data_IF_896505018851
#
_entry.id   IF_896505018851
#
_cell.length_a   1.000
_cell.length_b   1.000
_cell.length_c   1.000
_cell.angle_alpha   90.00
_cell.angle_beta   90.00
_cell.angle_gamma   90.00
#
_symmetry.space_group_name_H-M   'P 1'
#
loop_
_entity.id
_entity.type
_entity.pdbx_description
1 polymer ?
#
# COMPACT_ATOMS: atom_id res chain seq x y z
N UNK A 1 1.32 30.08 14.58
CA UNK A 1 0.82 30.53 13.17
C UNK A 1 1.14 30.08 12.15
N UNK A 2 2.25 29.54 11.94
CA UNK A 2 2.94 29.14 10.14
C UNK A 2 3.00 27.89 10.02
N UNK A 3 2.86 27.12 11.39
CA UNK A 3 2.36 25.70 11.24
C UNK A 3 0.78 25.30 11.48
N UNK A 4 0.13 26.21 11.57
CA UNK A 4 -1.29 25.56 11.38
C UNK A 4 -1.55 25.70 9.93
N UNK A 5 -1.45 26.80 9.49
CA UNK A 5 -1.27 27.40 8.18
C UNK A 5 -0.97 26.60 6.80
N UNK A 6 0.45 25.82 7.46
CA UNK A 6 1.29 25.16 6.62
C UNK A 6 0.23 23.89 6.25
N UNK A 7 -0.38 23.39 7.47
CA UNK A 7 -1.05 21.73 7.58
C UNK A 7 -2.13 22.04 6.84
N UNK A 8 -3.24 23.79 7.21
CA UNK A 8 -4.24 23.49 6.52
C UNK A 8 -4.34 23.55 4.55
N UNK A 9 -2.72 24.49 4.39
CA UNK A 9 -2.62 24.63 3.25
C UNK A 9 -2.39 22.90 2.14
N UNK A 10 -1.62 22.69 2.97
CA UNK A 10 -1.35 21.39 2.53
C UNK A 10 -2.78 20.27 2.36
N UNK A 11 -3.31 20.41 3.83
CA UNK A 11 -5.09 19.84 3.61
C UNK A 11 -5.84 20.20 2.38
N UNK A 12 -5.68 21.20 2.22
CA UNK A 12 -6.45 22.01 0.68
C UNK A 12 -6.01 21.56 -0.50
N UNK A 13 -4.45 21.42 -0.46
CA UNK A 13 -3.99 20.91 -1.75
C UNK A 13 -4.32 20.11 -2.13
N UNK A 14 -4.13 18.72 -1.05
CA UNK A 14 -4.62 17.30 -1.54
C UNK A 14 -5.94 17.12 -1.68
N UNK A 15 -6.47 18.07 -1.15
CA UNK A 15 -8.47 18.07 -1.44
C UNK A 15 -8.18 17.83 -3.04
N UNK A 16 -8.07 19.15 -3.19
CA UNK A 16 -7.88 19.89 -4.67
C UNK A 16 -7.16 18.54 -5.49
N UNK A 17 -5.71 17.93 -5.49
CA UNK A 17 -5.51 17.36 -6.10
C UNK A 17 -6.47 15.71 -6.03
N UNK A 18 -7.13 15.35 -5.53
CA UNK A 18 -8.07 14.00 -5.24
C UNK A 18 -8.93 14.38 -6.10
N UNK A 19 -9.71 15.86 -5.75
CA UNK A 19 -10.74 16.25 -6.78
C UNK A 19 -10.53 15.65 -7.93
N UNK A 20 -9.08 16.74 -8.98
CA UNK A 20 -9.00 17.03 -9.81
C UNK A 20 -8.67 15.23 -10.45
N UNK A 21 -8.16 14.20 -9.64
CA UNK A 21 -7.81 13.12 -10.26
C UNK A 21 -9.15 12.25 -10.68
N UNK A 22 -9.82 12.37 -9.66
CA UNK A 22 -11.36 11.79 -10.28
C UNK A 22 -12.74 12.60 -11.03
N UNK A 23 -11.93 13.93 -11.49
CA UNK A 23 -12.79 14.66 -12.86
C UNK A 23 -12.10 13.97 -14.02
N UNK A 24 -11.03 13.56 -13.95
CA UNK A 24 -9.89 13.98 -14.70
C UNK A 24 -9.88 12.34 -15.68
N UNK A 25 -9.99 11.59 -14.60
CA UNK A 25 -10.22 10.14 -14.47
C UNK A 25 -11.56 10.05 -14.82
N UNK A 26 -11.75 8.87 -16.07
CA UNK A 26 -13.26 8.92 -16.07
C UNK A 26 -13.38 7.71 -15.10
N UNK A 27 -14.22 8.19 -13.96
CA UNK A 27 -14.94 7.09 -13.44
C UNK A 27 -15.29 5.72 -13.74
N UNK A 28 -16.04 6.01 -14.85
CA UNK A 28 -17.44 5.45 -15.88
C UNK A 28 -15.69 4.40 -15.91
N UNK A 29 -14.96 4.38 -16.86
CA UNK A 29 -14.17 3.44 -17.12
C UNK A 29 -13.38 2.86 -16.23
N UNK A 30 -12.74 3.34 -14.82
CA UNK A 30 -12.55 2.69 -13.60
C UNK A 30 -13.62 1.77 -13.77
N UNK A 31 -14.46 2.29 -13.22
CA UNK A 31 -15.46 0.50 -12.63
C UNK A 31 -15.81 -0.39 -13.70
N UNK A 32 -15.97 0.60 -15.04
CA UNK A 32 -15.98 -0.84 -16.05
C UNK A 32 -14.64 -1.68 -16.54
N UNK A 33 -13.37 -1.28 -15.99
CA UNK A 33 -12.36 -1.91 -16.50
C UNK A 33 -12.41 -2.93 -14.94
N UNK A 34 -12.32 -2.95 -13.57
CA UNK A 34 -12.83 -3.64 -12.40
C UNK A 34 -13.72 -4.42 -12.38
N UNK A 35 -15.16 -4.02 -13.03
CA UNK A 35 -16.07 -5.12 -14.03
C UNK A 35 -15.50 -6.10 -14.73
N UNK A 36 -14.68 -5.38 -16.06
CA UNK A 36 -14.24 -6.98 -16.57
C UNK A 36 -12.83 -8.01 -15.94
N UNK A 37 -12.52 -6.99 -14.97
CA UNK A 37 -11.46 -8.25 -14.41
C UNK A 37 -12.29 -8.99 -13.87
N UNK A 38 -13.36 -9.08 -13.37
CA UNK A 38 -14.28 -10.09 -12.39
C UNK A 38 -13.78 -11.03 -11.62
N UNK A 39 -14.93 -11.70 -10.77
CA UNK A 39 -14.39 -12.31 -9.43
C UNK A 39 -12.71 -13.12 -9.79
N UNK A 40 -12.64 -13.53 -10.93
CA UNK A 40 -11.15 -14.57 -11.05
C UNK A 40 -9.83 -13.49 -11.37
N UNK A 41 -10.23 -12.22 -11.78
CA UNK A 41 -9.30 -11.84 -11.62
C UNK A 41 -8.51 -11.13 -10.48
N UNK A 42 -10.21 -10.55 -9.39
CA UNK A 42 -9.88 -10.07 -8.42
C UNK A 42 -9.42 -11.15 -7.40
N UNK A 43 -9.81 -12.48 -7.71
CA UNK A 43 -9.11 -13.58 -6.79
C UNK A 43 -7.61 -13.92 -7.31
N UNK A 44 -7.29 -13.84 -8.35
CA UNK A 44 -5.78 -14.12 -8.77
C UNK A 44 -5.03 -12.87 -8.27
N UNK A 45 -5.18 -11.48 -8.41
CA UNK A 45 -4.66 -10.47 -7.95
C UNK A 45 -4.55 -10.56 -6.39
N UNK A 46 -5.68 -10.88 -5.37
CA UNK A 46 -5.46 -11.41 -4.27
C UNK A 46 -4.33 -12.32 -3.74
N UNK A 47 -4.63 -13.41 -4.46
CA UNK A 47 -3.15 -14.54 -4.64
C UNK A 47 -1.92 -14.65 -4.80
N UNK A 48 -1.87 -13.25 -5.75
CA UNK A 48 -0.56 -12.88 -6.35
C UNK A 48 -0.20 -11.79 -4.92
N UNK A 49 -0.79 -10.61 -4.45
CA UNK A 49 -0.39 -9.96 -3.41
C UNK A 49 0.10 -10.91 -2.18
N UNK A 50 -0.58 -11.97 -1.47
CA UNK A 50 -0.43 -12.47 -0.74
C UNK A 50 0.71 -13.08 -0.80
N UNK A 51 1.12 -14.29 -2.11
CA UNK A 51 2.36 -14.21 -2.45
C UNK A 51 3.30 -13.54 -2.30
N UNK A 52 3.59 -12.17 -2.79
CA UNK A 52 4.58 -11.34 -2.82
C UNK A 52 4.75 -11.06 -1.20
N UNK A 53 3.62 -10.52 -0.47
CA UNK A 53 3.84 -10.60 1.15
C UNK A 53 4.73 -11.82 1.72
N UNK A 54 4.48 -13.03 1.46
CA UNK A 54 4.99 -14.20 2.19
C UNK A 54 6.66 -14.14 1.54
N UNK A 55 6.85 -13.87 0.38
CA UNK A 55 8.15 -14.65 -0.42
C UNK A 55 9.16 -13.06 0.08
N UNK A 56 8.11 -12.04 0.57
CA UNK A 56 8.93 -10.78 0.92
C UNK A 56 9.55 -11.33 2.04
N UNK A 57 8.26 -11.78 3.05
CA UNK A 57 8.70 -11.81 4.51
C UNK A 57 9.67 -13.24 4.84
N UNK A 58 9.66 -14.21 4.56
CA UNK A 58 10.53 -15.33 4.06
C UNK A 58 12.10 -14.87 3.33
N UNK A 59 12.24 -14.05 2.46
CA UNK A 59 13.48 -13.38 1.73
C UNK A 59 13.70 -12.44 3.16
N UNK A 60 13.24 -11.62 4.30
CA UNK A 60 13.31 -10.84 5.19
C UNK A 60 14.05 -11.57 6.55
N UNK A 61 13.24 -13.24 6.50
CA UNK A 61 13.47 -13.84 7.70
C UNK A 61 14.53 -14.77 7.09
N UNK A 62 15.18 -15.15 5.75
CA UNK A 62 16.76 -15.48 5.64
C UNK A 62 17.56 -14.14 5.70
N UNK A 63 17.68 -12.89 5.02
CA UNK A 63 18.29 -12.13 5.93
C UNK A 63 18.65 -12.29 7.39
N UNK A 64 17.44 -12.08 8.31
CA UNK A 64 17.63 -11.91 9.96
C UNK A 64 18.58 -12.71 10.32
N UNK A 65 18.50 -13.65 9.92
CA UNK A 65 19.27 -15.58 10.34
C UNK A 65 20.23 -15.50 10.05
N UNK A 66 20.61 -14.72 9.03
CA UNK A 66 21.95 -14.81 8.10
C UNK A 66 22.71 -13.71 9.61
N UNK A 67 22.34 -12.25 9.86
CA UNK A 67 22.92 -11.48 11.31
C UNK A 67 22.83 -12.13 12.57
N UNK A 68 22.31 -13.22 12.67
CA UNK A 68 22.51 -13.91 13.66
C UNK A 68 20.65 -14.03 14.56
N UNK A 69 19.97 -13.20 13.92
CA UNK A 69 18.65 -12.94 14.65
C UNK A 69 17.26 -13.95 14.15
N UNK A 70 16.97 -14.79 14.81
CA UNK A 70 16.11 -16.04 13.80
C UNK A 70 14.66 -15.57 14.84
N UNK A 71 14.10 -14.51 14.25
CA UNK A 71 12.53 -14.43 14.79
C UNK A 71 11.60 -15.51 14.32
N UNK A 72 10.06 -16.22 14.88
CA UNK A 72 9.62 -16.98 14.19
C UNK A 72 8.98 -16.09 13.27
N UNK A 73 8.42 -17.03 11.68
CA UNK A 73 7.79 -16.43 10.67
C UNK A 73 6.61 -15.66 10.77
N UNK A 74 5.65 -15.59 12.08
CA UNK A 74 4.81 -15.17 12.45
C UNK A 74 4.98 -13.27 12.26
N UNK A 75 5.76 -13.42 12.95
CA UNK A 75 6.53 -11.72 14.17
C UNK A 75 6.98 -11.30 12.42
N UNK A 76 7.59 -11.64 11.67
CA UNK A 76 7.96 -11.28 10.83
C UNK A 76 7.44 -10.92 9.59
N UNK A 77 6.19 -11.85 9.11
CA UNK A 77 5.22 -11.86 8.53
C UNK A 77 3.85 -10.60 8.88
N UNK A 78 3.95 -10.61 10.13
CA UNK A 78 3.04 -9.64 11.35
C UNK A 78 3.73 -8.19 10.50
N UNK A 79 4.91 -7.72 11.32
CA UNK A 79 5.95 -6.85 10.55
C UNK A 79 5.74 -6.15 9.21
N UNK A 80 5.75 -6.88 8.39
CA UNK A 80 5.73 -6.65 6.73
C UNK A 80 4.45 -6.58 6.67
N UNK A 81 2.86 -7.01 7.27
CA UNK A 81 1.86 -6.49 6.65
C UNK A 81 1.80 -5.31 6.91
N UNK A 82 1.94 -4.96 8.49
CA UNK A 82 1.93 -3.51 9.25
C UNK A 82 2.57 -2.14 8.44
N UNK A 83 3.72 -2.89 8.17
CA UNK A 83 5.09 -2.14 7.22
C UNK A 83 4.51 -1.56 6.32
N UNK A 84 3.86 -2.85 5.37
CA UNK A 84 3.34 -2.10 3.99
C UNK A 84 2.32 -1.42 4.40
N UNK A 85 1.24 -1.38 4.86
CA UNK A 85 0.09 -0.75 5.24
C UNK A 85 0.52 0.60 5.82
N UNK A 86 1.82 1.36 6.37
CA UNK A 86 1.86 2.28 6.68
C UNK A 86 2.71 2.76 5.41
N UNK A 87 3.57 2.04 5.05
CA UNK A 87 4.00 2.76 3.52
C UNK A 87 3.11 3.38 2.59
N UNK A 88 1.77 2.57 2.19
CA UNK A 88 0.62 2.95 1.07
C UNK A 88 -0.05 3.87 1.98
N UNK A 89 -0.29 4.13 2.95
CA UNK A 89 -0.56 5.16 3.53
C UNK A 89 -0.23 6.53 3.97
N UNK A 90 1.43 6.27 4.57
CA UNK A 90 2.12 7.47 4.23
C UNK A 90 3.04 7.17 3.29
N UNK A 91 2.89 7.59 2.00
CA UNK A 91 3.40 8.16 0.86
C UNK A 91 5.41 9.00 1.00
N UNK A 92 4.81 9.63 2.13
CA UNK A 92 6.01 11.07 2.85
C UNK A 92 7.18 10.34 2.86
N UNK A 93 7.57 9.41 2.88
CA UNK A 93 8.94 8.60 3.55
C UNK A 93 9.28 7.51 2.71
N UNK A 94 9.26 7.73 1.14
CA UNK A 94 9.69 6.83 0.34
C UNK A 94 10.48 8.07 -0.86
#
# INVERSE_FOLDING_TARGET
MKRKFLITLSTVIGIVIVVLIFRFADIGQIFFQAKEIGFLGAGIFLANAFLIILLSSLSWRIILKSYGFSPPFKDVLSAKIIGSMVSYLTPSMY
#
